data_IF_861999180930
#
_entry.id   IF_861999180930
#
_cell.length_a   1.000
_cell.length_b   1.000
_cell.length_c   1.000
_cell.angle_alpha   90.00
_cell.angle_beta   90.00
_cell.angle_gamma   90.00
#
_symmetry.space_group_name_H-M   'P 1'
#
loop_
_entity.id
_entity.type
_entity.pdbx_description
1 polymer ?
#
# COMPACT_ATOMS: atom_id res chain seq x y z
N UNK A 1 -10.78 2.02 -4.72
CA UNK A 1 -9.68 1.97 -3.86
C UNK A 1 -8.82 2.78 -5.46
N UNK A 2 -7.95 4.46 -5.05
CA UNK A 2 -7.44 5.28 -5.61
C UNK A 2 -6.62 5.68 -4.63
N UNK A 3 -4.82 6.10 -5.50
CA UNK A 3 -4.14 6.70 -4.96
C UNK A 3 -4.55 8.08 -4.81
N UNK A 4 -5.19 8.70 -4.13
CA UNK A 4 -5.52 10.33 -4.04
C UNK A 4 -4.88 11.22 -5.16
N UNK A 5 -5.85 12.19 -5.54
CA UNK A 5 -5.23 12.95 -6.45
C UNK A 5 -4.44 12.48 -7.75
N UNK A 6 -4.55 11.56 -8.05
CA UNK A 6 -4.12 10.58 -9.78
C UNK A 6 -4.74 10.14 -10.50
N UNK A 7 -4.09 10.33 -11.88
CA UNK A 7 -3.86 9.95 -13.19
C UNK A 7 -4.05 8.29 -13.35
N UNK A 8 -4.64 7.21 -13.65
CA UNK A 8 -4.04 6.07 -14.45
C UNK A 8 -3.19 6.43 -15.64
N UNK A 9 -1.94 6.30 -15.53
CA UNK A 9 -1.11 6.46 -16.96
C UNK A 9 -0.64 4.79 -16.93
N UNK A 10 -0.60 4.21 -18.57
CA UNK A 10 -0.17 2.85 -19.53
C UNK A 10 1.51 3.25 -19.38
N UNK A 11 1.87 1.98 -19.16
CA UNK A 11 3.21 1.56 -19.23
C UNK A 11 3.72 2.51 -20.46
N UNK A 12 3.13 2.34 -21.66
CA UNK A 12 3.33 2.86 -22.97
C UNK A 12 3.29 4.68 -23.02
N UNK A 13 3.24 5.14 -22.13
CA UNK A 13 2.54 6.47 -22.02
C UNK A 13 3.65 7.19 -20.61
N UNK A 14 4.53 6.18 -19.79
CA UNK A 14 5.89 6.92 -18.70
C UNK A 14 6.87 6.85 -19.99
N UNK A 15 7.25 6.12 -20.75
CA UNK A 15 8.20 6.26 -21.70
C UNK A 15 8.42 8.30 -21.99
N UNK A 16 7.30 8.21 -23.07
CA UNK A 16 7.08 9.58 -23.60
C UNK A 16 7.41 10.77 -22.47
N UNK A 17 6.81 10.47 -21.37
CA UNK A 17 6.35 11.26 -20.17
C UNK A 17 7.89 11.70 -19.38
N UNK A 18 8.48 10.46 -19.63
CA UNK A 18 10.36 11.11 -19.04
C UNK A 18 11.08 11.45 -20.27
N UNK A 19 10.75 10.82 -21.25
CA UNK A 19 11.43 12.20 -22.61
C UNK A 19 11.23 13.71 -23.08
N UNK A 20 9.69 13.50 -22.91
CA UNK A 20 9.40 14.78 -22.49
C UNK A 20 10.03 15.84 -21.55
N UNK A 21 10.19 15.08 -20.31
CA UNK A 21 11.16 15.76 -19.19
C UNK A 21 12.77 15.89 -19.34
N UNK A 22 13.31 15.45 -19.85
CA UNK A 22 14.12 15.36 -20.34
C UNK A 22 14.72 16.35 -21.44
N UNK A 23 13.63 16.76 -22.09
CA UNK A 23 14.09 17.65 -23.28
C UNK A 23 13.09 18.91 -22.84
N UNK A 24 12.49 19.02 -21.51
CA UNK A 24 12.07 20.51 -20.66
C UNK A 24 12.91 20.72 -19.85
N UNK A 25 14.55 20.05 -19.58
CA UNK A 25 15.35 20.22 -18.85
C UNK A 25 14.93 20.01 -17.27
N UNK A 26 13.46 19.19 -16.97
CA UNK A 26 13.69 18.65 -15.80
C UNK A 26 14.05 17.96 -15.18
N UNK A 27 14.75 18.22 -14.09
CA UNK A 27 15.14 17.38 -12.83
C UNK A 27 14.05 16.29 -12.48
N UNK A 28 14.62 14.91 -12.63
CA UNK A 28 14.20 14.21 -12.46
C UNK A 28 14.78 13.23 -11.28
N UNK A 29 14.26 12.64 -10.57
CA UNK A 29 14.57 11.55 -8.92
C UNK A 29 14.06 10.80 -8.92
N UNK A 30 14.26 9.61 -8.44
CA UNK A 30 13.88 8.76 -8.14
C UNK A 30 13.85 8.14 -6.77
N UNK A 31 12.63 8.31 -6.41
CA UNK A 31 12.10 8.00 -4.37
C UNK A 31 12.28 6.39 -4.94
N UNK A 32 13.45 5.55 -4.09
CA UNK A 32 13.04 4.47 -4.13
C UNK A 32 11.94 3.91 -2.49
N UNK A 33 11.92 4.50 -1.39
CA UNK A 33 10.78 4.52 -0.73
C UNK A 33 9.50 4.19 -1.34
N UNK A 34 8.99 4.93 -2.11
CA UNK A 34 7.72 5.26 -2.56
C UNK A 34 7.86 4.69 -3.42
N UNK A 35 8.42 4.32 -4.70
CA UNK A 35 8.66 3.63 -5.69
C UNK A 35 8.57 4.49 -6.96
N UNK A 36 8.51 6.06 -6.70
CA UNK A 36 8.28 6.96 -7.38
C UNK A 36 8.95 7.61 -8.28
N UNK A 37 9.23 8.48 -9.42
CA UNK A 37 9.80 9.46 -9.88
C UNK A 37 9.14 10.64 -9.83
N UNK A 38 9.51 11.51 -9.45
CA UNK A 38 9.52 12.99 -9.19
C UNK A 38 10.27 13.79 -10.41
N UNK A 39 9.60 14.74 -10.94
CA UNK A 39 9.89 15.86 -11.82
C UNK A 39 10.05 17.30 -11.39
N UNK A 40 10.94 17.78 -11.09
CA UNK A 40 11.57 18.87 -10.08
C UNK A 40 11.30 20.13 -11.15
N UNK A 41 11.07 21.20 -11.04
CA UNK A 41 11.58 22.33 -11.81
C UNK A 41 12.05 23.73 -11.25
N UNK A 42 13.06 25.18 -11.15
CA UNK A 42 13.38 25.66 -10.81
C UNK A 42 12.35 26.58 -9.37
N UNK A 43 10.90 26.06 -9.39
CA UNK A 43 10.06 26.38 -8.78
C UNK A 43 9.43 25.25 -7.72
N UNK A 44 10.06 23.77 -8.05
CA UNK A 44 8.86 22.81 -7.20
C UNK A 44 9.03 21.91 -7.95
N UNK A 45 8.18 20.44 -7.40
CA UNK A 45 7.88 19.25 -8.16
C UNK A 45 6.74 19.81 -9.14
N UNK A 46 6.75 18.86 -10.50
CA UNK A 46 5.84 19.48 -11.38
C UNK A 46 5.06 18.03 -11.68
N UNK A 47 5.52 17.11 -11.08
CA UNK A 47 4.74 15.57 -11.22
C UNK A 47 5.65 14.39 -10.42
N UNK A 48 4.40 14.05 -9.72
CA UNK A 48 5.02 12.52 -9.36
C UNK A 48 4.13 10.98 -10.01
N UNK A 49 5.10 10.00 -10.52
CA UNK A 49 4.63 9.14 -10.65
C UNK A 49 5.03 8.08 -9.94
N UNK A 50 4.00 7.05 -9.71
CA UNK A 50 4.01 6.28 -8.94
C UNK A 50 3.97 4.89 -9.89
N UNK A 51 5.27 4.08 -9.47
CA UNK A 51 5.43 3.07 -10.75
C UNK A 51 5.05 2.45 -10.62
N UNK A 52 4.59 1.33 -11.25
CA UNK A 52 3.64 -0.21 -10.95
C UNK A 52 5.01 -1.31 -10.49
N UNK A 53 4.57 -1.92 -9.08
CA UNK A 53 5.90 -2.53 -8.73
C UNK A 53 6.10 -3.82 -9.06
N UNK A 54 5.37 -4.43 -10.12
CA UNK A 54 6.73 -5.42 -11.01
C UNK A 54 7.26 -4.42 -12.19
N UNK A 55 7.48 -3.78 -12.05
CA UNK A 55 9.14 -3.11 -12.67
C UNK A 55 9.66 -1.90 -12.07
N UNK A 56 10.94 -2.18 -12.72
CA UNK A 56 12.09 -1.20 -11.71
C UNK A 56 12.59 -0.39 -12.93
N UNK A 57 13.65 0.82 -12.78
CA UNK A 57 13.77 1.78 -13.33
C UNK A 57 15.01 1.60 -13.35
N UNK A 58 16.16 1.32 -14.63
CA UNK A 58 17.07 2.03 -15.00
C UNK A 58 18.00 3.31 -14.61
N UNK A 59 19.05 3.13 -15.01
CA UNK A 59 20.02 4.41 -14.79
C UNK A 59 19.70 5.50 -16.09
N UNK A 60 19.05 4.71 -16.97
CA UNK A 60 19.04 5.48 -17.87
C UNK A 60 17.33 5.58 -18.48
N UNK A 61 16.65 5.59 -17.33
CA UNK A 61 14.84 6.00 -16.90
C UNK A 61 13.94 5.53 -17.86
N UNK A 62 14.93 3.93 -18.14
CA UNK A 62 14.06 2.74 -18.87
C UNK A 62 13.45 1.91 -17.54
N UNK A 63 11.91 1.82 -18.02
CA UNK A 63 11.25 0.94 -17.20
C UNK A 63 11.53 -0.79 -17.92
N UNK A 64 12.13 -1.08 -16.67
CA UNK A 64 12.32 -3.05 -16.76
C UNK A 64 11.31 -3.63 -16.34
N UNK A 65 10.64 -4.61 -16.70
CA UNK A 65 9.34 -5.49 -16.39
C UNK A 65 10.14 -6.78 -15.10
N UNK A 66 9.87 -7.37 -14.13
CA UNK A 66 10.55 -7.80 -13.69
C UNK A 66 10.05 -9.24 -13.78
N UNK A 67 11.11 -10.66 -14.44
CA UNK A 67 10.01 -12.13 -15.14
C UNK A 67 9.40 -12.49 -14.29
N UNK A 68 9.61 -12.62 -13.10
CA UNK A 68 9.16 -13.59 -11.87
C UNK A 68 8.84 -12.63 -10.51
N UNK A 69 7.80 -11.92 -10.58
CA UNK A 69 7.98 -10.89 -9.87
C UNK A 69 7.00 -11.32 -8.52
N UNK A 70 7.07 -11.46 -6.81
CA UNK A 70 6.86 -12.18 -5.92
C UNK A 70 6.00 -11.07 -5.49
N UNK A 71 5.17 -10.80 -4.75
CA UNK A 71 4.86 -9.98 -3.70
C UNK A 71 3.18 -10.64 -2.84
N UNK A 72 4.38 -10.26 -1.38
CA UNK A 72 3.06 -10.83 -0.06
C UNK A 72 2.47 -9.69 0.20
N UNK A 73 1.42 -9.15 0.63
CA UNK A 73 0.60 -7.86 1.26
C UNK A 73 0.45 -8.48 2.64
N UNK A 74 0.07 -7.76 3.21
CA UNK A 74 -0.65 -7.07 4.65
C UNK A 74 -1.28 -6.01 4.66
N UNK A 75 -2.55 -6.10 4.82
CA UNK A 75 -3.44 -4.84 5.38
C UNK A 75 -3.79 -5.10 6.91
N UNK A 76 -3.51 -4.73 7.91
CA UNK A 76 -4.28 -4.63 9.18
C UNK A 76 -4.80 -3.75 9.46
N UNK A 77 -5.93 -3.60 9.97
CA UNK A 77 -7.39 -2.55 10.78
C UNK A 77 -7.85 -3.35 12.19
N UNK A 78 -8.46 -2.51 12.91
CA UNK A 78 -8.58 -2.78 14.49
C UNK A 78 -9.49 -4.08 14.01
N UNK A 79 -9.20 -5.11 14.21
CA UNK A 79 -10.01 -6.36 14.55
C UNK A 79 -10.29 -7.01 12.88
N UNK A 80 -9.91 -6.91 12.06
CA UNK A 80 -9.90 -7.11 10.29
C UNK A 80 -8.68 -6.86 9.88
N UNK A 81 -7.69 -7.85 8.97
CA UNK A 81 -6.80 -8.27 8.22
C UNK A 81 -7.28 -8.73 7.09
N UNK A 82 -6.47 -8.72 5.91
CA UNK A 82 -5.57 -9.63 4.87
C UNK A 82 -4.58 -9.67 4.64
N UNK A 83 -4.20 -11.37 4.31
CA UNK A 83 -2.97 -11.18 3.81
C UNK A 83 -3.44 -11.57 2.64
N UNK A 84 -2.23 -11.37 1.71
CA UNK A 84 -2.11 -11.28 0.06
C UNK A 84 -1.25 -12.32 -0.21
N UNK A 85 -0.73 -13.09 -1.46
CA UNK A 85 -0.18 -13.56 -2.06
C UNK A 85 -0.36 -13.20 -3.89
N UNK A 86 0.42 -12.34 -4.47
CA UNK A 86 0.58 -12.26 -5.89
C UNK A 86 1.90 -12.55 -6.58
N UNK A 87 1.76 -13.20 -7.89
CA UNK A 87 2.55 -13.87 -8.61
C UNK A 87 2.67 -12.43 -10.00
N UNK A 88 3.59 -11.59 -10.74
CA UNK A 88 2.76 -10.72 -11.27
C UNK A 88 2.54 -10.06 -10.80
N UNK A 89 0.95 -9.56 -11.62
CA UNK A 89 -0.13 -8.94 -11.73
C UNK A 89 -1.50 -9.96 -11.19
N UNK A 90 -0.87 -11.05 -10.98
CA UNK A 90 -2.01 -12.26 -10.43
C UNK A 90 -2.52 -12.38 -8.91
N UNK A 91 -3.52 -12.16 -8.24
CA UNK A 91 -4.07 -12.77 -7.23
C UNK A 91 -4.10 -14.40 -6.88
N UNK A 92 -2.89 -14.97 -6.69
CA UNK A 92 -2.88 -16.20 -6.14
C UNK A 92 -3.20 -16.68 -5.16
N UNK A 93 -3.31 -16.09 -4.13
CA UNK A 93 -3.98 -16.49 -2.90
C UNK A 93 -4.02 -15.38 -1.61
N UNK A 94 -5.22 -15.71 -1.06
CA UNK A 94 -5.49 -14.59 0.19
C UNK A 94 -6.09 -15.21 1.32
N UNK A 95 -6.09 -14.71 2.44
CA UNK A 95 -6.94 -14.96 3.55
C UNK A 95 -6.73 -13.71 4.35
N UNK A 96 -8.61 -13.99 4.68
CA UNK A 96 -8.92 -12.48 5.50
C UNK A 96 -9.49 -12.96 7.28
N UNK A 97 -8.54 -11.83 7.74
CA UNK A 97 -9.52 -12.55 9.28
C UNK A 97 -9.93 -11.32 10.24
N UNK A 98 -10.61 -12.13 11.20
CA UNK A 98 -11.35 -11.30 11.71
C UNK A 98 -11.08 -11.38 13.65
N UNK A 99 -11.39 -10.24 14.13
CA UNK A 99 -11.00 -10.89 15.44
C UNK A 99 -11.83 -9.53 16.26
N UNK A 100 -12.63 -9.89 17.59
CA UNK A 100 -13.37 -8.82 18.59
C UNK A 100 -12.79 -8.62 19.06
N UNK A 101 -11.94 -6.97 18.78
CA UNK A 101 -10.65 -6.16 19.29
C UNK A 101 -11.73 -4.89 19.63
N UNK A 102 -13.40 -4.44 19.66
CA UNK A 102 -13.75 -3.46 19.96
C UNK A 102 -14.73 -3.79 20.71
N UNK A 103 -15.29 -3.01 21.94
CA UNK A 103 -16.36 -3.51 22.67
C UNK A 103 -17.83 -1.98 21.99
N UNK A 104 -18.86 -2.99 21.65
CA UNK A 104 -19.77 -2.46 20.78
C UNK A 104 -20.52 -1.50 21.61
N UNK A 105 -20.03 -0.23 22.81
CA UNK A 105 -20.51 0.62 23.72
C UNK A 105 -19.90 1.92 24.17
N UNK A 106 -18.63 2.01 23.39
CA UNK A 106 -17.94 3.01 23.62
C UNK A 106 -16.96 2.96 22.38
N UNK A 107 -16.56 3.83 21.69
CA UNK A 107 -15.81 3.45 20.24
C UNK A 107 -14.45 4.50 20.66
N UNK A 108 -13.54 3.88 22.33
CA UNK A 108 -12.24 4.01 22.17
C UNK A 108 -11.31 2.45 22.16
N UNK A 109 -10.67 2.24 21.50
CA UNK A 109 -9.69 1.54 21.45
C UNK A 109 -9.09 1.35 22.78
N UNK A 110 -9.30 -0.28 23.63
CA UNK A 110 -8.93 -0.62 24.75
C UNK A 110 -7.36 -0.77 25.27
N UNK A 111 -6.57 -0.42 24.02
CA UNK A 111 -4.81 -0.50 24.34
C UNK A 111 -4.74 0.82 25.04
N UNK A 112 -5.73 2.44 25.33
CA UNK A 112 -5.26 3.45 25.70
C UNK A 112 -5.98 3.15 27.46
N UNK A 113 -6.43 2.06 27.80
CA UNK A 113 -7.03 2.39 29.59
C UNK A 113 -6.43 1.11 30.40
N UNK A 114 -5.14 0.29 29.56
CA UNK A 114 -4.80 -0.81 30.74
C UNK A 114 -3.97 -0.15 31.53
N UNK A 115 -3.42 1.13 31.62
CA UNK A 115 -2.70 1.87 32.51
C UNK A 115 -2.84 2.56 33.64
N UNK A 116 -4.34 2.33 33.76
CA UNK A 116 -4.83 3.28 35.09
C UNK A 116 -5.77 2.38 35.87
N UNK A 117 -6.04 1.47 35.94
CA UNK A 117 -7.01 0.13 37.06
C UNK A 117 -6.29 -1.17 37.27
N UNK A 118 -6.00 -1.22 38.56
CA UNK A 118 -4.74 -2.29 39.27
C UNK A 118 -5.59 -4.05 38.86
N UNK A 119 -6.96 -4.03 38.54
CA UNK A 119 -7.26 -5.36 37.96
C UNK A 119 -8.34 -5.32 36.81
N UNK A 120 -7.93 -6.42 35.89
CA UNK A 120 -8.30 -6.10 34.57
C UNK A 120 -9.68 -7.15 34.99
N UNK A 121 -11.00 -6.82 34.07
CA UNK A 121 -11.79 -8.10 34.38
C UNK A 121 -11.85 -8.86 33.59
N UNK A 122 -12.22 -10.11 33.56
CA UNK A 122 -12.27 -11.29 32.78
C UNK A 122 -12.57 -11.38 30.79
N UNK A 123 -13.41 -10.23 30.71
CA UNK A 123 -13.47 -10.11 29.12
C UNK A 123 -12.67 -8.95 28.99
N UNK A 124 -11.88 -8.65 29.68
CA UNK A 124 -10.40 -7.82 28.91
C UNK A 124 -9.68 -8.62 28.68
N UNK A 125 -9.21 -9.94 29.72
CA UNK A 125 -8.10 -10.74 29.21
C UNK A 125 -8.35 -11.33 28.27
N UNK A 126 -9.57 -11.90 27.81
CA UNK A 126 -9.90 -12.63 26.48
C UNK A 126 -9.80 -11.79 25.36
N UNK A 127 -9.78 -10.36 25.24
CA UNK A 127 -9.81 -9.96 24.12
C UNK A 127 -8.31 -9.13 23.81
N UNK A 128 -7.23 -9.22 24.99
CA UNK A 128 -5.84 -9.36 24.83
C UNK A 128 -5.49 -10.79 24.06
N UNK A 129 -5.62 -12.02 24.76
CA UNK A 129 -5.74 -13.23 24.11
C UNK A 129 -5.80 -13.15 22.76
N UNK A 130 -7.40 -12.67 22.39
CA UNK A 130 -7.93 -12.64 21.09
C UNK A 130 -6.78 -12.13 20.49
N UNK A 131 -6.28 -10.41 20.88
CA UNK A 131 -5.73 -9.92 20.08
C UNK A 131 -4.23 -10.45 20.01
N UNK A 132 -3.50 -10.72 20.65
CA UNK A 132 -2.25 -11.96 20.98
C UNK A 132 -2.22 -12.91 19.77
N UNK A 133 -3.50 -13.81 19.94
CA UNK A 133 -3.76 -14.78 18.50
C UNK A 133 -3.98 -14.01 17.15
N UNK A 134 -4.47 -12.67 17.14
CA UNK A 134 -4.95 -12.59 15.61
C UNK A 134 -3.95 -11.81 14.91
N UNK A 135 -2.47 -11.60 15.70
CA UNK A 135 -1.47 -11.05 15.07
C UNK A 135 -0.56 -12.32 14.72
N UNK A 136 -0.67 -13.70 15.54
CA UNK A 136 0.10 -14.51 15.30
C UNK A 136 -0.23 -15.20 14.47
N UNK A 137 -2.03 -15.28 14.01
CA UNK A 137 -2.38 -16.03 13.13
C UNK A 137 -1.89 -15.60 11.38
N UNK A 138 -1.94 -14.13 11.64
CA UNK A 138 -1.35 -12.92 10.51
C UNK A 138 -0.09 -13.92 10.40
N UNK A 139 0.65 -13.48 11.30
CA UNK A 139 2.18 -13.29 10.84
C UNK A 139 2.47 -15.18 9.95
N UNK A 140 1.91 -15.98 11.18
CA UNK A 140 1.53 -17.38 10.42
C UNK A 140 1.52 -17.75 9.22
N UNK A 141 0.75 -16.84 8.60
CA UNK A 141 0.12 -16.62 6.88
C UNK A 141 1.31 -16.09 6.43
N UNK A 142 2.03 -15.04 6.69
CA UNK A 142 3.46 -14.40 6.20
C UNK A 142 4.41 -15.22 6.16
N UNK A 143 4.70 -16.18 7.04
CA UNK A 143 5.11 -16.64 7.08
C UNK A 143 5.60 -18.19 6.65
N UNK A 144 4.39 -18.51 5.99
CA UNK A 144 3.74 -19.49 5.00
C UNK A 144 4.27 -18.86 3.72
N UNK A 145 3.76 -17.75 2.91
CA UNK A 145 4.08 -17.38 2.08
C UNK A 145 5.66 -17.47 1.93
N UNK A 146 6.18 -16.73 2.79
CA UNK A 146 8.05 -16.61 3.13
C UNK A 146 8.40 -17.79 2.75
N UNK A 147 8.17 -19.15 3.29
CA UNK A 147 8.75 -20.44 3.02
C UNK A 147 7.84 -20.94 1.70
N UNK A 148 7.32 -20.77 1.49
CA UNK A 148 6.51 -21.21 -0.45
C UNK A 148 6.76 -20.61 -1.46
N UNK A 149 7.05 -19.27 -1.23
CA UNK A 149 7.38 -19.01 -2.26
C UNK A 149 8.69 -17.49 -2.08
N UNK A 150 9.35 -17.47 -3.23
CA UNK A 150 10.31 -16.58 -3.20
C UNK A 150 10.07 -14.70 -3.33
N UNK A 151 9.22 -14.39 -2.26
CA UNK A 151 8.78 -13.23 -2.13
C UNK A 151 10.05 -12.59 -1.88
N UNK A 152 9.86 -10.93 -3.30
CA UNK A 152 11.18 -10.33 -3.42
C UNK A 152 10.49 -8.87 -2.86
N UNK A 153 8.92 -8.63 -2.34
CA UNK A 153 8.39 -7.23 -1.86
C UNK A 153 7.25 -7.65 -0.97
N UNK A 154 7.23 -6.67 0.23
CA UNK A 154 5.92 -7.17 1.11
C UNK A 154 5.52 -5.75 1.39
N UNK A 155 4.12 -5.52 0.98
CA UNK A 155 3.65 -4.22 0.68
C UNK A 155 2.71 -4.23 2.61
N UNK A 156 3.05 -3.43 3.03
CA UNK A 156 2.11 -3.19 4.90
C UNK A 156 1.19 -2.12 4.56
N UNK A 157 0.15 -1.92 5.24
CA UNK A 157 -0.96 -1.40 5.39
C UNK A 157 -1.44 -1.21 6.88
N UNK A 158 -0.56 -0.99 7.79
CA UNK A 158 -0.52 -1.59 9.13
C UNK A 158 -0.55 -0.01 9.63
N UNK A 159 -1.52 0.61 10.99
CA UNK A 159 -1.24 1.73 11.89
C UNK A 159 0.08 1.71 12.54
N UNK A 160 0.60 2.86 12.69
CA UNK A 160 1.65 2.45 13.61
C UNK A 160 1.40 2.15 14.97
N UNK A 161 0.54 2.54 15.81
CA UNK A 161 -0.10 2.25 17.12
C UNK A 161 -0.09 0.64 17.23
N UNK A 162 -0.51 -0.13 16.17
CA UNK A 162 -0.73 -1.81 16.00
C UNK A 162 0.91 -2.38 16.05
N UNK A 163 2.13 -1.78 15.41
CA UNK A 163 3.13 -2.20 15.41
C UNK A 163 4.18 -2.75 16.27
N UNK A 164 3.60 -2.46 17.83
CA UNK A 164 4.20 -3.49 19.24
C UNK A 164 3.59 -5.07 18.44
N UNK A 165 2.50 -4.95 18.77
CA UNK A 165 1.22 -6.02 18.67
C UNK A 165 1.86 -7.25 17.55
N UNK A 166 1.95 -6.31 16.21
CA UNK A 166 2.65 -7.00 14.79
C UNK A 166 3.87 -7.45 15.10
N UNK A 167 4.51 -6.85 15.55
CA UNK A 167 6.70 -6.97 15.18
C UNK A 167 7.11 -7.88 16.59
N UNK A 168 6.13 -7.69 18.12
CA UNK A 168 6.56 -8.38 19.12
C UNK A 168 5.93 -9.75 19.29
N UNK A 169 4.54 -10.24 18.21
CA UNK A 169 4.22 -11.18 19.25
C UNK A 169 4.88 -12.60 19.02
N UNK A 170 4.83 -13.49 19.22
CA UNK A 170 5.41 -14.58 19.63
C UNK A 170 5.62 -15.45 18.44
N UNK A 171 5.00 -14.96 17.48
CA UNK A 171 5.29 -15.65 15.48
C UNK A 171 5.27 -13.98 15.00
N UNK A 172 6.72 -13.80 15.13
CA UNK A 172 7.32 -12.56 14.56
C UNK A 172 6.99 -13.19 12.65
N UNK A 173 6.73 -11.92 12.12
CA UNK A 173 6.14 -11.67 10.64
C UNK A 173 7.89 -12.00 10.15
N UNK A 174 8.30 -12.16 8.90
CA UNK A 174 9.15 -12.60 8.23
C UNK A 174 10.26 -11.31 7.16
N UNK A 175 9.77 -10.60 8.39
CA UNK A 175 10.69 -9.43 7.90
C UNK A 175 10.59 -8.29 9.13
N UNK A 176 11.61 -7.36 9.15
CA UNK A 176 11.88 -6.47 10.08
C UNK A 176 11.44 -4.95 9.33
N UNK A 177 10.92 -4.73 10.79
CA UNK A 177 10.53 -2.53 10.16
C UNK A 177 11.20 -1.78 8.93
N UNK A 178 12.61 -2.13 8.99
CA UNK A 178 13.63 -0.91 8.35
C UNK A 178 14.03 -2.39 7.52
N UNK A 179 13.47 -3.30 6.73
CA UNK A 179 13.84 -4.27 5.71
C UNK A 179 13.68 -3.17 4.56
N UNK A 180 14.14 -2.79 3.64
CA UNK A 180 13.85 -2.46 2.21
C UNK A 180 13.34 -3.15 1.23
N UNK A 181 13.26 -4.43 1.45
CA UNK A 181 11.60 -5.09 1.25
C UNK A 181 10.19 -4.58 1.31
N UNK A 182 10.14 -4.16 2.43
CA UNK A 182 9.19 -3.72 3.26
C UNK A 182 8.39 -2.42 2.26
N UNK A 183 7.42 -2.58 2.12
CA UNK A 183 7.05 -1.34 1.53
C UNK A 183 5.70 -0.71 1.76
N UNK A 184 5.61 0.49 2.29
CA UNK A 184 3.90 0.83 2.61
C UNK A 184 3.34 0.90 1.47
N UNK A 185 2.11 0.34 1.69
CA UNK A 185 1.16 0.73 0.54
C UNK A 185 0.49 2.14 0.41
N UNK A 186 0.43 2.33 -1.11
CA UNK A 186 -0.17 4.10 -1.34
C UNK A 186 -1.37 4.23 -1.36
N UNK A 187 -2.13 3.11 -0.69
CA UNK A 187 -4.15 3.36 -0.56
C UNK A 187 -4.19 3.38 0.59
N UNK A 188 -5.30 3.47 1.27
CA UNK A 188 -6.01 3.56 2.34
C UNK A 188 -6.84 2.65 2.21
N UNK A 189 -6.61 1.63 3.12
CA UNK A 189 -7.50 0.27 3.25
C UNK A 189 -9.13 0.69 4.14
N UNK A 190 -10.39 0.65 4.12
CA UNK A 190 -11.55 0.77 5.15
C UNK A 190 -11.78 -0.44 5.84
N UNK A 191 -11.79 -1.56 5.33
CA UNK A 191 -11.76 -2.82 5.62
C UNK A 191 -11.31 -3.70 6.21
N UNK A 192 -9.53 -4.16 5.46
CA UNK A 192 -9.21 -4.96 4.59
C UNK A 192 -9.58 -6.42 4.68
N UNK A 193 -10.37 -5.90 3.43
CA UNK A 193 -11.37 -6.85 3.21
C UNK A 193 -10.67 -7.72 1.37
N UNK A 194 -10.86 -8.84 0.88
CA UNK A 194 -11.28 -9.82 -0.16
C UNK A 194 -11.19 -8.55 -1.54
N UNK A 195 -12.05 -8.10 -1.28
CA UNK A 195 -12.54 -6.74 -2.44
C UNK A 195 -11.82 -5.85 -2.61
N UNK A 196 -10.87 -5.27 -1.61
CA UNK A 196 -9.99 -3.86 -1.45
C UNK A 196 -8.76 -4.84 -1.61
N UNK A 197 -8.23 -6.06 -1.27
CA UNK A 197 -6.93 -6.60 -2.11
C UNK A 197 -7.31 -6.65 -3.63
N UNK A 198 -8.25 -7.09 -4.46
CA UNK A 198 -8.38 -7.25 -5.49
C UNK A 198 -8.65 -5.94 -6.28
N UNK A 199 -8.96 -5.05 -5.76
CA UNK A 199 -8.53 -3.21 -6.37
C UNK A 199 -7.07 -2.94 -5.91
N UNK A 200 -6.85 -3.50 -4.72
CA UNK A 200 -5.17 -3.20 -4.44
C UNK A 200 -4.31 -3.80 -6.07
N UNK A 201 -4.60 -4.61 -6.28
CA UNK A 201 -3.32 -5.53 -7.62
C UNK A 201 -3.42 -4.15 -8.59
N UNK A 202 -4.91 -4.04 -9.05
CA UNK A 202 -5.03 -3.34 -10.10
C UNK A 202 -4.38 -1.85 -9.98
N UNK A 203 -4.31 -1.24 -8.68
CA UNK A 203 -3.31 -0.08 -8.59
C UNK A 203 -2.22 -0.27 -8.43
N UNK A 204 -1.50 -1.66 -7.66
CA UNK A 204 -0.39 -1.46 -7.36
C UNK A 204 0.53 -1.82 -9.13
N UNK A 205 -0.57 -2.54 -9.90
CA UNK A 205 0.17 -2.95 -11.40
C UNK A 205 0.13 -1.86 -12.45
N UNK A 206 -0.40 -0.91 -12.40
CA UNK A 206 -0.30 0.53 -12.86
C UNK A 206 0.20 1.45 -12.62
N UNK A 207 0.16 2.67 -13.69
CA UNK A 207 1.32 4.05 -13.50
C UNK A 207 -0.10 4.83 -12.87
N UNK A 208 0.29 5.56 -11.71
CA UNK A 208 -0.24 6.80 -11.41
C UNK A 208 0.54 7.80 -11.71
N UNK A 209 0.03 8.99 -11.78
CA UNK A 209 0.30 10.33 -12.28
C UNK A 209 -0.30 11.24 -11.06
N UNK A 210 0.47 12.40 -10.78
CA UNK A 210 -0.02 13.01 -9.56
C UNK A 210 0.30 14.54 -10.20
N UNK A 211 -0.43 14.93 -10.70
CA UNK A 211 0.06 16.92 -11.29
C UNK A 211 0.08 17.62 -9.62
N UNK A 212 1.06 18.83 -9.83
CA UNK A 212 1.39 19.75 -9.06
C UNK A 212 0.11 21.19 -9.38
N UNK A 213 -0.97 21.43 -8.50
CA UNK A 213 -1.88 21.86 -9.09
C UNK A 213 -1.83 23.01 -10.02
N UNK A 214 -0.54 23.95 -9.83
CA UNK A 214 -0.55 24.97 -10.74
C UNK A 214 -0.31 24.78 -12.21
N UNK A 215 0.19 23.18 -12.71
CA UNK A 215 0.66 23.19 -13.94
C UNK A 215 0.32 21.95 -14.58
N UNK A 216 -0.71 21.29 -14.32
CA UNK A 216 -2.03 20.72 -14.79
C UNK A 216 -1.99 21.33 -16.63
N UNK A 217 -1.76 22.23 -17.05
CA UNK A 217 -2.28 22.50 -18.71
C UNK A 217 -0.80 22.38 -18.95
N UNK A 218 0.54 22.64 -18.47
CA UNK A 218 1.87 22.06 -18.95
C UNK A 218 2.13 20.84 -19.67
N UNK A 219 0.86 19.76 -18.93
CA UNK A 219 0.91 18.04 -19.46
C UNK A 219 -0.45 18.24 -20.21
N UNK A 220 -1.01 18.91 -20.54
CA UNK A 220 -2.63 18.76 -21.22
C UNK A 220 -2.49 18.42 -22.23
N UNK A 221 -0.72 18.90 -23.49
CA UNK A 221 -0.85 18.16 -24.59
C UNK A 221 -0.22 16.90 -24.46
N UNK A 222 0.02 16.16 -23.43
CA UNK A 222 0.53 14.47 -23.61
C UNK A 222 -1.30 14.46 -23.38
N UNK A 223 -1.82 13.57 -24.37
CA UNK A 223 -3.08 12.79 -24.45
C UNK A 223 -2.62 11.77 -23.31
N UNK A 224 -3.08 11.95 -21.69
CA UNK A 224 -3.40 11.17 -21.03
C UNK A 224 -4.48 10.92 -20.65
N UNK A 225 -4.67 9.48 -20.85
CA UNK A 225 -6.20 9.05 -20.68
C UNK A 225 -6.66 9.47 -19.83
N UNK A 226 -8.02 10.39 -19.53
CA UNK A 226 -8.42 10.69 -18.46
C UNK A 226 -9.47 9.17 -18.12
N UNK A 227 -9.13 8.52 -17.21
CA UNK A 227 -9.93 7.37 -16.80
C UNK A 227 -11.40 8.02 -16.09
N UNK A 228 -12.72 7.51 -16.71
CA UNK A 228 -13.95 8.17 -16.62
C UNK A 228 -14.84 7.94 -15.35
N UNK A 229 -14.02 7.96 -14.52
CA UNK A 229 -14.17 7.97 -13.00
C UNK A 229 -14.86 8.55 -12.24
N UNK A 230 -14.58 10.29 -12.68
CA UNK A 230 -14.92 11.44 -11.98
C UNK A 230 -16.19 12.83 -12.03
N UNK A 231 -17.21 11.35 -13.07
CA UNK A 231 -18.20 12.23 -12.97
C UNK A 231 -19.18 11.95 -12.63
N UNK A 232 -19.61 10.84 -11.51
CA UNK A 232 -20.34 10.92 -10.65
C UNK A 232 -20.22 10.77 -9.18
N UNK A 233 -20.09 11.69 -8.52
CA UNK A 233 -20.57 11.95 -6.89
C UNK A 233 -21.04 13.40 -7.26
N UNK A 234 -22.49 14.46 -7.63
CA UNK A 234 -22.71 14.98 -7.00
C UNK A 234 -24.02 14.60 -7.53
N UNK A 235 -25.19 14.70 -6.63
CA UNK A 235 -26.64 14.89 -6.00
C UNK A 235 -26.86 13.07 -5.82
N UNK A 236 -27.14 13.16 -4.36
CA UNK A 236 -28.12 12.70 -3.82
C UNK A 236 -28.30 12.92 -1.98
N UNK A 237 -28.47 13.88 -1.56
CA UNK A 237 -28.77 13.97 -0.18
C UNK A 237 -29.83 14.94 -0.09
#
# INVERSE_FOLDING_TARGET
MKIPNTQTVQIDQIKPLIDFSKKMNWLLEYDSDKHQLIANSQGGWLFKLFLPWNYQINSDWELIKLPDFHLGVVAIRSGQAVCAYFHQDELLDHKVFRAYMVRKKQGKSQIKYLNTKGKSRAGSRIRLEETERFFEEINGRLQYYHSTYPIERWGIACSKTLWPYFFQSEISPPFDQQSSSLWQLPVHFNQASFEEIKALGKVLFQGHLLLAEEKENALANLKLTKSQDDENTDEDW
#
